data_IF_332460246044
#
_entry.id   IF_332460246044
#
_cell.length_a   1.000
_cell.length_b   1.000
_cell.length_c   1.000
_cell.angle_alpha   90.00
_cell.angle_beta   90.00
_cell.angle_gamma   90.00
#
_symmetry.space_group_name_H-M   'P 1'
#
loop_
_entity.id
_entity.type
_entity.pdbx_description
1 polymer ?
#
# COMPACT_ATOMS: atom_id res chain seq x y z
N UNK A 1 11.64 -4.26 21.77
CA UNK A 1 10.87 -4.15 20.09
C UNK A 1 8.76 -3.39 20.17
N UNK A 2 9.19 -3.13 18.92
CA UNK A 2 7.93 -2.53 18.98
C UNK A 2 6.47 -3.21 18.05
N UNK A 3 5.70 -2.94 18.37
CA UNK A 3 4.54 -3.67 17.76
C UNK A 3 4.55 -4.22 16.52
N UNK A 4 4.88 -3.70 15.54
CA UNK A 4 4.80 -3.46 14.25
C UNK A 4 6.10 -4.65 13.90
N UNK A 5 7.56 -4.70 14.48
CA UNK A 5 8.65 -5.34 14.19
C UNK A 5 8.23 -7.02 13.63
N UNK A 6 7.52 -7.53 14.58
CA UNK A 6 7.21 -8.79 14.33
C UNK A 6 6.61 -9.25 12.97
N UNK A 7 6.67 -8.18 12.36
CA UNK A 7 5.35 -7.84 10.70
C UNK A 7 6.14 -7.35 9.66
N UNK A 8 6.93 -6.77 10.19
CA UNK A 8 8.11 -6.08 9.43
C UNK A 8 9.07 -6.96 8.96
N UNK A 9 9.74 -7.08 7.45
CA UNK A 9 10.89 -7.27 6.82
C UNK A 9 11.04 -6.51 6.46
N UNK A 10 12.72 -6.40 6.38
CA UNK A 10 13.49 -5.15 5.92
C UNK A 10 14.50 -5.75 5.52
N UNK A 11 14.43 -6.83 5.07
CA UNK A 11 16.09 -7.82 4.38
C UNK A 11 16.67 -8.08 5.57
N UNK A 12 16.54 -8.23 6.92
CA UNK A 12 17.51 -8.59 7.88
C UNK A 12 16.88 -9.96 8.41
N UNK A 13 15.83 -10.28 8.23
CA UNK A 13 15.07 -11.45 8.70
C UNK A 13 14.00 -12.16 7.30
N UNK A 14 14.38 -13.38 6.70
CA UNK A 14 13.77 -14.08 5.93
C UNK A 14 12.46 -14.48 6.30
N UNK A 15 11.45 -14.16 5.53
CA UNK A 15 9.81 -14.44 5.71
C UNK A 15 9.17 -16.09 5.36
N UNK A 16 9.12 -16.61 6.47
CA UNK A 16 8.18 -17.95 6.03
C UNK A 16 6.51 -17.59 6.57
N UNK A 17 5.97 -17.73 5.57
CA UNK A 17 4.35 -17.16 5.94
C UNK A 17 3.80 -18.45 6.72
N UNK A 18 4.42 -20.00 6.09
CA UNK A 18 4.00 -20.84 7.50
C UNK A 18 3.65 -20.43 8.47
N UNK A 19 5.20 -20.05 9.31
CA UNK A 19 5.13 -19.43 10.82
C UNK A 19 4.42 -18.37 11.17
N UNK A 20 4.15 -17.16 10.04
CA UNK A 20 2.83 -16.13 10.47
C UNK A 20 1.82 -16.09 10.91
N UNK A 21 1.17 -16.03 11.64
CA UNK A 21 -0.52 -15.83 12.01
C UNK A 21 -0.88 -15.11 10.96
N UNK A 22 -2.42 -15.78 10.62
CA UNK A 22 -3.01 -14.53 10.07
C UNK A 22 -4.78 -13.72 10.57
N UNK A 23 -4.29 -14.27 12.00
CA UNK A 23 -5.51 -13.73 12.98
C UNK A 23 -4.67 -13.30 14.32
N UNK A 24 -5.72 -12.47 15.17
CA UNK A 24 -5.14 -11.76 16.35
C UNK A 24 -4.59 -12.70 17.61
N UNK A 25 -5.12 -13.79 17.39
CA UNK A 25 -5.25 -14.93 18.37
C UNK A 25 -3.93 -14.72 19.46
N UNK A 26 -2.50 -14.89 18.78
CA UNK A 26 -1.02 -14.33 19.51
C UNK A 26 -1.33 -13.54 20.57
N UNK A 27 -1.29 -12.08 20.12
CA UNK A 27 -1.78 -11.05 20.61
C UNK A 27 -2.60 -10.82 21.69
N UNK A 28 -3.36 -11.33 21.82
CA UNK A 28 -4.42 -11.38 23.15
C UNK A 28 -5.02 -10.06 23.31
N UNK A 29 -5.66 -9.35 22.00
CA UNK A 29 -6.00 -8.00 21.90
C UNK A 29 -7.36 -7.84 22.17
N UNK A 30 -7.68 -6.97 22.99
CA UNK A 30 -9.07 -6.45 22.91
C UNK A 30 -9.73 -5.80 21.86
N UNK A 31 -10.64 -6.30 21.50
CA UNK A 31 -11.04 -5.54 20.08
C UNK A 31 -11.23 -3.93 20.27
N UNK A 32 -12.35 -3.90 21.31
CA UNK A 32 -12.99 -2.41 21.75
C UNK A 32 -12.03 -1.14 21.47
N UNK A 33 -10.56 -1.70 22.21
CA UNK A 33 -9.45 -1.09 22.40
C UNK A 33 -8.71 -0.92 21.37
N UNK A 34 -8.85 -2.01 20.29
CA UNK A 34 -7.68 -1.74 19.15
C UNK A 34 -8.80 -0.92 18.21
N UNK A 35 -9.91 -1.14 18.17
CA UNK A 35 -11.42 0.12 17.59
C UNK A 35 -10.72 1.42 17.76
N UNK A 36 -10.90 1.57 18.88
CA UNK A 36 -11.05 3.30 19.29
C UNK A 36 -9.12 3.57 18.95
N UNK A 37 -8.26 2.57 19.28
CA UNK A 37 -6.81 3.14 18.53
C UNK A 37 -6.84 3.57 17.33
N UNK A 38 -7.40 2.47 16.53
CA UNK A 38 -7.47 3.05 14.79
C UNK A 38 -8.11 4.24 15.06
N UNK A 39 -9.21 4.56 15.50
CA UNK A 39 -9.72 5.67 15.33
C UNK A 39 -8.92 7.11 15.26
N UNK A 40 -7.63 6.84 17.06
CA UNK A 40 -6.98 8.18 16.82
C UNK A 40 -6.00 8.03 15.89
N UNK A 41 -5.90 6.64 15.47
CA UNK A 41 -4.51 6.52 14.61
C UNK A 41 -4.91 7.44 13.16
N UNK A 42 -6.46 7.21 13.03
CA UNK A 42 -6.92 8.00 11.53
C UNK A 42 -6.62 9.52 12.26
N UNK A 43 -6.91 10.07 12.57
CA UNK A 43 -6.82 11.39 13.35
C UNK A 43 -5.72 11.87 13.07
N UNK A 44 -4.27 11.28 13.78
CA UNK A 44 -3.05 11.56 13.78
C UNK A 44 -2.73 11.33 12.27
N UNK A 45 -3.19 10.35 11.61
CA UNK A 45 -2.96 10.32 10.28
C UNK A 45 -3.69 11.57 9.04
N UNK A 46 -4.29 11.84 9.09
CA UNK A 46 -5.41 13.03 8.62
C UNK A 46 -4.14 14.58 9.24
N UNK A 47 -4.17 14.60 10.39
CA UNK A 47 -3.13 16.01 10.83
C UNK A 47 -1.88 15.71 9.78
N UNK A 48 -0.99 14.71 9.96
CA UNK A 48 0.24 14.46 8.95
C UNK A 48 0.12 14.62 7.70
N UNK A 49 -0.87 13.88 6.78
CA UNK A 49 -1.12 14.30 5.72
C UNK A 49 -1.72 15.39 4.97
N UNK A 50 -1.91 16.49 6.03
CA UNK A 50 -2.44 17.73 5.82
C UNK A 50 -1.03 18.52 5.62
N UNK A 51 0.02 17.77 6.81
CA UNK A 51 1.02 18.70 6.67
C UNK A 51 1.66 18.13 6.02
N UNK A 52 1.84 17.00 4.93
CA UNK A 52 2.42 16.29 4.22
C UNK A 52 1.96 16.80 2.78
N UNK A 53 1.10 17.18 2.83
CA UNK A 53 0.63 18.04 1.37
C UNK A 53 0.97 19.71 1.37
N UNK A 54 1.00 20.08 2.49
CA UNK A 54 1.35 21.22 2.33
C UNK A 54 3.48 21.72 2.15
N UNK A 55 4.12 20.72 2.98
CA UNK A 55 5.65 20.64 3.17
C UNK A 55 5.74 19.87 1.68
N UNK A 56 5.35 19.06 0.75
CA UNK A 56 5.23 18.75 -0.03
C UNK A 56 7.22 18.33 -0.92
N UNK A 57 7.43 18.18 0.40
CA UNK A 57 9.15 17.53 -0.07
C UNK A 57 8.92 16.05 -0.08
N UNK A 58 8.16 14.97 0.49
CA UNK A 58 8.42 13.48 0.35
C UNK A 58 7.34 13.60 -0.21
N UNK A 59 7.26 12.35 -1.15
CA UNK A 59 5.59 11.41 -1.63
C UNK A 59 6.10 10.14 -0.63
N UNK A 60 4.72 9.79 -0.83
CA UNK A 60 3.99 8.11 0.19
C UNK A 60 3.83 7.47 -1.13
N UNK A 61 3.80 6.16 -1.49
CA UNK A 61 3.66 5.17 -1.98
C UNK A 61 2.96 4.13 -1.13
N UNK A 62 2.18 3.72 -0.51
CA UNK A 62 1.62 2.21 -0.02
C UNK A 62 1.01 1.16 -1.22
N UNK A 63 1.83 0.08 -1.16
CA UNK A 63 1.81 -1.25 -2.10
C UNK A 63 0.83 -1.89 -1.09
N UNK A 64 -0.48 -2.34 -1.49
CA UNK A 64 -1.14 -3.68 -0.61
C UNK A 64 -1.58 -4.83 -2.29
N UNK A 65 -0.50 -5.75 -1.25
CA UNK A 65 -0.40 -7.15 -1.78
C UNK A 65 -1.40 -8.07 -1.17
N UNK A 66 -2.33 -8.93 -1.15
CA UNK A 66 -2.76 -10.20 -1.55
C UNK A 66 -3.58 -11.26 -2.04
N UNK A 67 -4.09 -12.30 -1.38
CA UNK A 67 -4.61 -13.23 -2.43
C UNK A 67 -6.21 -12.53 -2.34
N UNK A 68 -6.86 -12.94 -3.51
CA UNK A 68 -8.65 -12.68 -3.97
C UNK A 68 -8.89 -13.00 -1.94
N UNK A 69 -9.68 -12.10 -2.42
CA UNK A 69 -11.33 -11.60 -0.53
C UNK A 69 -10.04 -11.64 0.75
N UNK A 70 -8.94 -11.42 0.57
CA UNK A 70 -8.08 -10.65 1.78
C UNK A 70 -9.21 -9.63 2.43
N UNK A 71 -8.87 -8.18 1.56
CA UNK A 71 -10.12 -7.36 1.68
C UNK A 71 -9.21 -5.92 1.56
N UNK A 72 -8.49 -6.14 0.42
CA UNK A 72 -7.78 -4.76 0.16
C UNK A 72 -8.47 -4.01 -0.06
N UNK A 73 -9.72 -3.57 -0.45
CA UNK A 73 -10.50 -2.77 -0.93
C UNK A 73 -11.19 -1.99 0.50
N UNK A 74 -11.07 -3.26 1.23
CA UNK A 74 -12.66 -2.46 2.00
C UNK A 74 -11.31 -2.13 3.37
N UNK A 75 -10.17 -2.25 3.33
CA UNK A 75 -9.14 -1.98 3.91
C UNK A 75 -8.45 -0.31 3.86
N UNK A 76 -8.43 -0.01 2.40
CA UNK A 76 -8.07 0.95 1.68
C UNK A 76 -9.37 2.27 2.29
N UNK A 77 -10.24 1.88 2.17
CA UNK A 77 -11.68 2.46 2.01
C UNK A 77 -11.64 2.74 3.93
N UNK A 78 -11.39 1.77 4.41
CA UNK A 78 -11.50 2.32 6.10
C UNK A 78 -10.39 3.00 6.43
N UNK A 79 -9.16 2.81 6.15
CA UNK A 79 -8.24 3.40 6.90
C UNK A 79 -7.87 5.09 6.24
N UNK A 80 -7.97 5.00 5.08
CA UNK A 80 -7.97 6.56 3.96
C UNK A 80 -9.24 7.09 4.12
N UNK A 81 -10.67 6.27 4.93
CA UNK A 81 -11.49 7.13 5.02
C UNK A 81 -11.93 8.52 5.66
N UNK A 82 -12.20 9.69 5.39
CA UNK A 82 -11.90 11.35 5.78
C UNK A 82 -10.51 11.53 5.76
N UNK A 83 -9.49 11.36 5.10
CA UNK A 83 -8.58 11.83 4.64
C UNK A 83 -8.68 12.78 3.28
N UNK A 84 -7.97 13.91 3.21
CA UNK A 84 -8.36 15.04 2.53
C UNK A 84 -7.94 14.23 1.08
N UNK A 85 -9.48 14.09 -0.10
CA UNK A 85 -8.75 13.71 -1.57
C UNK A 85 -8.02 14.08 -2.33
N UNK A 86 -7.83 15.57 -1.99
CA UNK A 86 -6.54 16.54 -2.58
C UNK A 86 -4.96 15.72 -2.13
N UNK A 87 -4.81 15.17 -1.26
CA UNK A 87 -3.77 14.66 -1.12
C UNK A 87 -3.57 12.97 -1.63
N UNK A 88 -4.39 12.60 -1.48
CA UNK A 88 -4.30 10.96 -1.61
C UNK A 88 -4.88 10.37 -3.34
N UNK A 89 -4.55 9.55 -3.62
CA UNK A 89 -4.94 9.05 -4.90
C UNK A 89 -4.27 7.84 -4.89
N UNK A 90 -5.38 6.91 -5.27
CA UNK A 90 -5.84 5.19 -5.34
C UNK A 90 -5.96 4.85 -6.55
N UNK A 91 -4.94 3.53 -7.14
CA UNK A 91 -4.67 3.17 -8.33
C UNK A 91 -4.85 1.63 -8.07
N UNK A 92 -5.92 0.79 -9.13
CA UNK A 92 -6.37 -0.56 -8.96
C UNK A 92 -6.14 -0.97 -10.03
N UNK A 93 -4.93 -1.76 -9.82
CA UNK A 93 -3.87 -2.43 -11.07
C UNK A 93 -4.54 -4.08 -11.25
N UNK A 94 -5.23 -4.36 -12.70
CA UNK A 94 -5.95 -5.22 -12.99
C UNK A 94 -4.73 -6.06 -14.07
N UNK A 95 -5.51 -6.65 -14.41
CA UNK A 95 -5.00 -7.58 -15.61
C UNK A 95 -4.72 -6.39 -16.91
N UNK A 96 -3.22 -6.44 -17.57
CA UNK A 96 -2.60 -5.84 -18.10
C UNK A 96 -3.42 -5.21 -19.56
N UNK A 97 -3.75 -4.23 -19.89
CA UNK A 97 -4.65 -3.61 -21.32
C UNK A 97 -3.03 -4.38 -22.21
N UNK A 98 -3.58 -4.11 -23.28
CA UNK A 98 -2.62 -4.48 -24.70
C UNK A 98 -1.85 -3.33 -24.85
N UNK A 99 -1.90 -2.00 -24.71
CA UNK A 99 -1.42 -1.08 -24.36
C UNK A 99 0.12 -1.02 -23.06
N UNK A 100 -0.24 -1.25 -21.94
CA UNK A 100 0.42 -1.72 -21.19
C UNK A 100 1.47 -2.51 -21.30
N UNK A 101 1.05 -3.82 -22.11
CA UNK A 101 1.45 -4.94 -22.29
C UNK A 101 2.85 -4.61 -23.43
N UNK A 102 2.91 -3.57 -23.98
CA UNK A 102 3.62 -2.77 -25.06
C UNK A 102 4.80 -2.23 -24.66
N UNK A 103 4.35 -1.80 -23.08
CA UNK A 103 5.15 -1.25 -22.53
C UNK A 103 6.15 -1.98 -21.56
N UNK A 104 7.28 -1.46 -20.98
CA UNK A 104 7.60 -2.42 -19.64
C UNK A 104 6.73 -2.09 -18.35
N UNK A 105 7.13 -3.65 -17.72
CA UNK A 105 6.11 -4.03 -16.56
C UNK A 105 5.61 -2.40 -15.39
N UNK A 106 6.53 -1.88 -15.28
CA UNK A 106 7.19 -0.83 -14.63
C UNK A 106 6.35 0.35 -14.92
N UNK A 107 5.89 0.51 -16.35
CA UNK A 107 5.28 1.93 -16.83
C UNK A 107 4.20 1.98 -16.31
N UNK A 108 2.92 1.50 -16.31
CA UNK A 108 1.87 1.53 -15.44
C UNK A 108 1.43 2.44 -14.07
N UNK A 109 2.82 1.66 -13.19
CA UNK A 109 2.44 2.17 -11.86
C UNK A 109 3.95 3.68 -12.13
N UNK A 110 4.93 3.85 -13.12
CA UNK A 110 5.49 4.94 -13.09
C UNK A 110 4.54 5.81 -13.27
N UNK A 111 3.89 5.85 -14.67
CA UNK A 111 2.41 6.98 -14.97
C UNK A 111 2.01 7.67 -13.82
N UNK A 112 2.01 6.65 -12.46
CA UNK A 112 1.00 7.07 -11.62
C UNK A 112 2.11 7.02 -10.31
N UNK A 113 2.61 7.57 -10.01
CA UNK A 113 3.60 7.89 -9.23
C UNK A 113 3.29 9.75 -8.63
N UNK A 114 3.02 9.64 -7.56
CA UNK A 114 2.20 11.08 -6.92
C UNK A 114 3.37 11.63 -7.05
N UNK A 115 2.48 12.87 -6.84
CA UNK A 115 3.82 14.28 -6.48
C UNK A 115 4.51 14.02 -4.90
N UNK A 116 5.06 14.64 -5.11
CA UNK A 116 5.68 15.20 -3.52
C UNK A 116 5.15 15.84 -2.77
N UNK A 117 4.41 15.53 -1.53
CA UNK A 117 3.27 16.08 -0.31
C UNK A 117 2.07 15.27 -1.14
N UNK A 118 2.35 13.72 -1.75
CA UNK A 118 1.06 13.16 -1.65
C UNK A 118 1.03 11.62 -1.72
N UNK A 119 0.18 11.26 -1.70
CA UNK A 119 0.26 9.84 -1.00
C UNK A 119 -0.32 8.62 -2.29
N UNK A 120 0.11 7.98 -2.89
CA UNK A 120 -0.66 7.22 -3.76
C UNK A 120 -0.78 6.05 -2.98
N UNK A 121 -1.51 5.32 -3.31
CA UNK A 121 -2.19 3.50 -2.95
C UNK A 121 -2.32 2.75 -3.79
N UNK A 122 -1.30 1.99 -4.15
CA UNK A 122 -1.30 1.16 -5.42
C UNK A 122 -2.10 -0.27 -4.63
N UNK A 123 -3.64 -0.32 -5.03
CA UNK A 123 -3.94 -1.83 -5.04
C UNK A 123 -3.84 -2.86 -6.29
N UNK A 124 -2.99 -3.90 -5.28
CA UNK A 124 -2.29 -4.61 -6.54
C UNK A 124 -0.95 -3.28 -6.77
N UNK A 125 0.05 -3.91 -7.89
CA UNK A 125 1.26 -2.98 -8.01
C UNK A 125 2.02 -3.44 -9.38
N UNK A 126 3.12 -3.27 -9.63
CA UNK A 126 4.46 -4.09 -10.24
C UNK A 126 5.13 -5.38 -9.60
N UNK A 127 4.04 -5.66 -8.27
CA UNK A 127 4.55 -6.94 -8.02
C UNK A 127 3.74 -7.65 -8.73
N UNK A 128 2.84 -7.81 -9.28
CA UNK A 128 1.92 -8.68 -9.95
C UNK A 128 3.22 -9.38 -11.26
N UNK A 129 3.92 -8.29 -11.81
CA UNK A 129 5.05 -9.28 -12.22
C UNK A 129 5.97 -10.58 -11.85
N UNK A 130 5.66 -10.35 -10.20
CA UNK A 130 6.62 -11.18 -9.99
C UNK A 130 5.83 -12.68 -8.93
N UNK A 131 4.72 -11.87 -8.87
CA UNK A 131 3.44 -12.98 -8.71
C UNK A 131 2.71 -13.59 -9.40
N UNK A 132 1.74 -13.47 -9.95
CA UNK A 132 0.96 -13.54 -11.08
C UNK A 132 1.83 -13.89 -11.98
N UNK A 133 2.17 -13.40 -12.88
CA UNK A 133 3.03 -13.59 -14.29
C UNK A 133 3.86 -14.92 -13.70
N UNK A 134 5.14 -14.71 -12.58
CA UNK A 134 5.23 -15.95 -12.03
C UNK A 134 4.37 -17.41 -12.10
N UNK A 135 3.23 -17.38 -11.24
CA UNK A 135 2.68 -18.52 -11.16
C UNK A 135 2.08 -18.97 -12.27
N UNK A 136 1.60 -18.05 -13.41
CA UNK A 136 0.91 -18.41 -14.30
C UNK A 136 2.36 -18.69 -15.88
N UNK A 137 3.40 -18.29 -15.46
CA UNK A 137 4.06 -17.85 -16.78
C UNK A 137 3.88 -17.50 -17.57
N UNK A 138 2.93 -16.12 -17.22
CA UNK A 138 2.72 -15.49 -18.56
C UNK A 138 3.82 -14.68 -18.90
N UNK A 139 4.85 -14.84 -18.86
CA UNK A 139 5.93 -13.59 -19.56
C UNK A 139 6.26 -14.99 -21.04
N UNK A 140 5.82 -16.07 -20.78
CA UNK A 140 6.17 -16.75 -22.27
C UNK A 140 5.30 -16.56 -23.11
N UNK A 141 4.36 -16.38 -22.84
CA UNK A 141 3.78 -15.00 -24.27
C UNK A 141 3.61 -13.68 -24.46
N UNK A 142 4.93 -12.91 -24.07
CA UNK A 142 5.32 -11.79 -23.86
C UNK A 142 5.73 -11.50 -25.33
N UNK A 143 5.53 -10.41 -25.81
CA UNK A 143 6.29 -9.94 -26.83
C UNK A 143 7.29 -8.99 -26.82
N UNK A 144 8.27 -10.21 -26.42
CA UNK A 144 10.03 -9.21 -25.75
C UNK A 144 11.26 -10.07 -26.61
N UNK A 145 12.84 -9.36 -26.53
CA UNK A 145 13.27 -9.64 -27.08
C UNK A 145 13.59 -11.40 -26.41
N UNK A 146 14.39 -12.28 -26.83
CA UNK A 146 14.41 -13.43 -26.49
C UNK A 146 15.55 -13.45 -25.31
N UNK A 147 16.67 -12.23 -25.55
CA UNK A 147 17.51 -12.41 -24.22
C UNK A 147 16.63 -12.05 -22.95
N UNK A 148 15.85 -11.65 -22.99
CA UNK A 148 14.84 -11.57 -21.87
C UNK A 148 13.80 -12.07 -21.18
N UNK A 149 13.52 -13.40 -22.24
CA UNK A 149 12.37 -13.95 -22.01
C UNK A 149 13.02 -15.37 -21.38
N UNK A 150 14.24 -15.40 -20.50
CA UNK A 150 14.94 -16.88 -19.82
C UNK A 150 14.27 -17.32 -18.87
N UNK A 151 13.42 -18.37 -18.70
CA UNK A 151 12.48 -19.16 -17.54
C UNK A 151 13.42 -19.00 -16.71
N UNK A 152 14.83 -18.91 -16.20
CA UNK A 152 15.65 -19.55 -15.07
C UNK A 152 15.90 -18.30 -14.51
N UNK A 153 16.05 -16.94 -15.53
CA UNK A 153 16.60 -15.68 -14.44
C UNK A 153 15.04 -14.63 -14.70
N UNK A 154 14.20 -14.53 -15.94
CA UNK A 154 13.23 -13.55 -16.07
C UNK A 154 12.77 -12.86 -14.83
N UNK A 155 12.70 -13.96 -13.67
CA UNK A 155 11.85 -13.46 -12.11
C UNK A 155 12.76 -13.11 -11.42
N UNK A 156 13.93 -13.51 -10.93
CA UNK A 156 15.41 -13.07 -10.40
C UNK A 156 15.14 -11.55 -11.19
N UNK A 157 15.89 -11.31 -12.17
CA UNK A 157 15.93 -9.62 -12.96
C UNK A 157 15.23 -9.26 -12.51
N UNK A 158 13.62 -9.60 -12.29
CA UNK A 158 12.93 -8.70 -11.64
C UNK A 158 12.34 -8.18 -10.25
N UNK A 159 13.01 -9.18 -9.36
CA UNK A 159 13.62 -8.43 -8.35
C UNK A 159 14.53 -7.50 -8.07
N UNK A 160 15.84 -8.03 -8.98
CA UNK A 160 16.67 -7.00 -8.61
C UNK A 160 16.22 -5.38 -9.39
N UNK A 161 15.32 -5.75 -10.33
CA UNK A 161 14.58 -4.40 -11.01
C UNK A 161 13.63 -4.07 -9.69
N UNK A 162 13.14 -4.25 -9.37
CA UNK A 162 12.16 -3.96 -8.17
C UNK A 162 13.01 -2.93 -7.35
N UNK A 163 13.94 -3.90 -6.61
CA UNK A 163 14.59 -3.30 -5.90
C UNK A 163 15.52 -2.01 -6.30
N UNK A 164 15.87 -1.64 -7.07
CA UNK A 164 16.97 -0.72 -7.44
C UNK A 164 15.44 0.39 -8.07
N UNK A 165 14.59 -0.01 -8.31
CA UNK A 165 13.43 1.38 -8.98
C UNK A 165 13.17 1.77 -7.44
N UNK A 166 12.55 0.99 -6.35
CA UNK A 166 12.30 1.15 -5.35
C UNK A 166 13.32 2.10 -4.29
N UNK A 167 14.70 1.72 -4.59
CA UNK A 167 16.22 2.11 -4.16
C UNK A 167 16.09 3.64 -4.88
N UNK A 168 15.74 3.89 -6.47
CA UNK A 168 15.34 4.99 -7.00
C UNK A 168 14.58 6.18 -6.71
N UNK A 169 13.66 5.50 -5.78
CA UNK A 169 12.21 6.51 -5.33
C UNK A 169 12.91 7.29 -4.02
N UNK A 170 13.69 6.15 -3.51
CA UNK A 170 13.79 6.26 -2.05
C UNK A 170 14.93 8.01 -2.12
N UNK A 171 15.72 7.99 -2.92
CA UNK A 171 16.58 8.74 -3.40
C UNK A 171 16.54 10.07 -4.27
N UNK A 172 15.11 10.02 -4.64
CA UNK A 172 14.22 10.71 -5.23
C UNK A 172 13.18 11.46 -3.96
N UNK A 173 13.06 11.62 -2.80
CA UNK A 173 12.13 11.30 -1.43
C UNK A 173 11.10 10.86 -2.35
N UNK A 174 10.82 9.43 -2.25
CA UNK A 174 9.76 8.61 -2.06
C UNK A 174 10.00 7.67 -0.89
N UNK A 175 9.18 7.79 0.25
CA UNK A 175 8.73 6.68 0.20
C UNK A 175 7.75 5.43 0.04
N UNK A 176 8.88 4.04 0.12
CA UNK A 176 7.64 2.91 -0.43
C UNK A 176 7.30 2.53 0.58
N UNK A 177 6.20 1.97 1.50
CA UNK A 177 5.62 0.51 1.89
C UNK A 177 4.83 -0.42 1.29
N UNK A 178 5.34 -1.30 1.90
CA UNK A 178 4.81 -2.19 1.39
C UNK A 178 3.96 -3.79 2.11
N UNK A 179 2.50 -3.88 2.06
CA UNK A 179 2.12 -4.43 2.80
C UNK A 179 1.26 -5.48 2.14
N UNK A 180 1.40 -6.90 2.62
CA UNK A 180 0.93 -8.36 2.36
C UNK A 180 -0.11 -8.54 3.30
N UNK A 181 -1.27 -8.55 2.79
CA UNK A 181 -2.48 -9.12 3.66
C UNK A 181 -2.47 -10.41 3.85
N UNK A 182 -1.99 -11.27 4.76
CA UNK A 182 -1.68 -12.56 5.03
C UNK A 182 -3.37 -13.72 5.58
N UNK A 183 -4.11 -13.85 4.39
CA UNK A 183 -5.45 -13.70 4.45
C UNK A 183 -5.14 -15.61 4.84
N UNK A 184 -5.73 -16.55 5.76
CA UNK A 184 -5.93 -17.79 5.84
C UNK A 184 -6.54 -18.63 4.84
N UNK A 185 -6.40 -19.85 4.03
CA UNK A 185 -7.35 -20.23 3.09
C UNK A 185 -8.63 -20.40 3.34
N UNK A 186 -8.68 -21.12 4.79
CA UNK A 186 -10.04 -20.99 5.38
C UNK A 186 -10.94 -19.87 6.00
N UNK A 187 -10.39 -19.05 5.75
CA UNK A 187 -11.11 -17.65 5.74
C UNK A 187 -11.29 -16.98 4.41
N UNK A 188 -10.77 -17.25 3.77
CA UNK A 188 -10.76 -17.32 2.03
C UNK A 188 -12.05 -17.39 1.92
N UNK A 189 -12.36 -19.29 1.99
CA UNK A 189 -13.36 -19.96 1.38
C UNK A 189 -14.41 -19.09 2.40
N UNK A 190 -14.56 -18.90 3.42
CA UNK A 190 -15.51 -18.22 4.04
C UNK A 190 -16.06 -16.89 3.13
N UNK A 191 -15.22 -16.02 2.79
CA UNK A 191 -15.74 -14.78 2.34
C UNK A 191 -15.69 -15.14 0.92
N UNK A 192 -15.45 -16.31 0.32
CA UNK A 192 -16.33 -16.69 -1.05
C UNK A 192 -17.57 -16.79 -1.33
N UNK A 193 -17.89 -17.50 0.20
CA UNK A 193 -18.83 -18.23 0.35
C UNK A 193 -20.37 -17.52 0.81
N UNK A 194 -19.54 -16.08 1.49
CA UNK A 194 -20.78 -14.58 1.46
C UNK A 194 -20.60 -13.58 0.17
N UNK A 195 -19.65 -13.81 -1.05
CA UNK A 195 -19.92 -13.81 -1.66
C UNK A 195 -21.20 -14.12 -3.04
N UNK A 196 -21.30 -15.62 -2.82
CA UNK A 196 -22.19 -16.68 -3.72
C UNK A 196 -23.48 -16.41 -2.87
N UNK A 197 -23.48 -16.24 -1.33
CA UNK A 197 -24.57 -16.29 -0.92
C UNK A 197 -25.80 -14.72 -0.32
N UNK A 198 -24.97 -13.60 -0.69
CA UNK A 198 -25.65 -12.70 -0.95
C UNK A 198 -25.36 -11.79 -1.70
N UNK A 199 -26.29 -11.51 -2.14
CA UNK A 199 -26.82 -11.40 -4.19
C UNK A 199 -26.25 -9.95 -4.32
N UNK A 200 -25.77 -9.00 -3.28
CA UNK A 200 -25.16 -7.71 -3.35
C UNK A 200 -23.68 -7.84 -3.41
N UNK A 201 -23.45 -8.92 -3.04
CA UNK A 201 -21.64 -9.67 -3.47
C UNK A 201 -21.44 -10.37 -4.17
N UNK A 202 -22.71 -10.73 -5.14
CA UNK A 202 -22.38 -11.67 -6.45
C UNK A 202 -21.39 -11.47 -7.74
N UNK A 203 -21.62 -9.96 -7.76
CA UNK A 203 -20.57 -9.13 -8.96
C UNK A 203 -19.00 -9.07 -8.32
N UNK A 204 -18.82 -9.46 -7.08
CA UNK A 204 -17.64 -9.92 -6.76
C UNK A 204 -16.74 -11.16 -7.09
N UNK A 205 -17.96 -12.23 -7.13
CA UNK A 205 -17.32 -13.61 -7.40
C UNK A 205 -16.99 -13.62 -8.75
N UNK A 206 -15.77 -14.42 -9.54
CA UNK A 206 -15.14 -14.82 -10.45
C UNK A 206 -14.96 -16.35 -10.25
N UNK A 207 -15.05 -16.88 -11.79
CA UNK A 207 -14.81 -18.36 -11.56
C UNK A 207 -13.01 -18.66 -11.74
N UNK A 208 -12.43 -17.88 -11.91
CA UNK A 208 -11.32 -17.80 -12.28
C UNK A 208 -10.52 -17.32 -10.48
N UNK A 209 -11.65 -16.82 -9.59
CA UNK A 209 -11.15 -17.01 -7.70
C UNK A 209 -10.99 -18.21 -7.62
N UNK A 210 -11.49 -19.35 -8.17
CA UNK A 210 -11.34 -20.49 -7.84
C UNK A 210 -10.17 -21.24 -8.42
N UNK A 211 -10.10 -21.19 -9.58
CA UNK A 211 -8.67 -21.09 -9.90
C UNK A 211 -7.39 -21.06 -9.58
N UNK A 212 -7.46 -19.32 -9.29
CA UNK A 212 -6.18 -18.82 -8.30
C UNK A 212 -6.62 -19.53 -7.04
N UNK A 213 -7.21 -19.67 -5.95
CA UNK A 213 -6.85 -20.57 -5.21
C UNK A 213 -6.64 -21.85 -4.85
N UNK A 214 -6.91 -22.77 -6.01
CA UNK A 214 -5.93 -24.09 -6.46
C UNK A 214 -4.60 -23.99 -6.63
N UNK A 215 -3.89 -22.77 -6.78
CA UNK A 215 -2.80 -22.50 -6.68
C UNK A 215 -1.90 -22.09 -5.82
N UNK A 216 -2.66 -22.27 -4.08
CA UNK A 216 -2.25 -21.29 -3.71
C UNK A 216 -0.57 -21.80 -2.79
N UNK A 217 -0.08 -22.78 -2.83
CA UNK A 217 1.36 -23.30 -2.37
C UNK A 217 2.01 -22.85 -3.55
N UNK A 218 2.07 -22.48 -4.59
CA UNK A 218 2.65 -21.52 -5.86
C UNK A 218 2.81 -20.24 -5.03
N UNK A 219 1.39 -19.61 -4.94
CA UNK A 219 1.38 -18.16 -4.28
C UNK A 219 2.13 -18.42 -3.39
N UNK A 220 2.25 -19.05 -2.26
CA UNK A 220 2.86 -18.67 -1.05
C UNK A 220 4.06 -18.84 -1.67
N UNK A 221 4.84 -19.61 -2.05
CA UNK A 221 6.02 -19.43 -2.87
C UNK A 221 6.65 -18.03 -3.37
N UNK A 222 5.66 -17.70 -4.24
CA UNK A 222 5.78 -16.51 -4.91
C UNK A 222 5.96 -15.38 -3.72
N UNK A 223 4.78 -14.98 -3.15
CA UNK A 223 5.28 -14.22 -1.66
C UNK A 223 6.15 -14.33 -1.37
N UNK A 224 6.81 -15.19 -0.55
CA UNK A 224 7.68 -15.54 0.50
C UNK A 224 9.19 -15.25 -0.26
N UNK A 225 9.67 -15.43 -1.65
CA UNK A 225 10.49 -15.27 -3.05
C UNK A 225 10.53 -13.56 -2.77
N UNK A 226 9.05 -12.99 -3.16
CA UNK A 226 8.93 -11.74 -3.75
C UNK A 226 9.62 -10.84 -2.40
N UNK A 227 9.17 -10.93 -1.19
CA UNK A 227 9.14 -10.39 -0.04
C UNK A 227 10.47 -10.74 0.30
N UNK A 228 11.66 -11.86 0.39
CA UNK A 228 13.14 -11.92 0.49
C UNK A 228 14.03 -11.49 -0.41
N UNK A 229 13.52 -11.50 -1.76
CA UNK A 229 14.10 -10.84 -2.20
C UNK A 229 14.27 -9.01 -2.77
N UNK A 230 13.17 -8.58 -1.99
CA UNK A 230 12.75 -7.09 -2.25
C UNK A 230 12.77 -6.49 -1.07
N UNK A 231 12.75 -6.85 -0.11
CA UNK A 231 12.77 -5.96 1.44
C UNK A 231 14.02 -5.43 1.69
N UNK A 232 14.05 -4.12 2.29
CA UNK A 232 15.30 -3.38 2.49
C UNK A 232 14.49 -2.57 3.63
N UNK A 233 15.81 -1.86 4.37
CA UNK A 233 15.06 -0.82 5.20
C UNK A 233 14.04 0.13 5.15
N UNK A 234 14.77 0.53 3.93
CA UNK A 234 14.10 1.89 3.18
C UNK A 234 13.14 1.86 2.80
N UNK A 235 12.74 0.61 2.30
CA UNK A 235 11.47 0.19 1.32
C UNK A 235 10.89 -1.54 2.01
N UNK A 236 10.57 -1.12 3.52
CA UNK A 236 10.16 -2.69 3.98
C UNK A 236 8.69 -3.30 3.47
N UNK A 237 8.81 -4.91 3.52
CA UNK A 237 7.41 -5.46 3.91
C UNK A 237 6.75 -5.72 5.06
N UNK A 238 5.81 -5.38 5.12
CA UNK A 238 4.79 -5.88 6.40
C UNK A 238 3.80 -6.93 5.68
N UNK A 239 3.96 -7.92 6.55
CA UNK A 239 3.04 -8.89 6.48
C UNK A 239 2.62 -9.11 7.59
N UNK A 240 1.26 -8.89 7.30
CA UNK A 240 0.04 -8.53 8.67
C UNK A 240 -1.18 -9.85 8.18
N UNK A 241 -1.65 -10.05 9.81
CA UNK A 241 -2.74 -11.13 9.92
C UNK A 241 -3.97 -10.39 9.32
N UNK A 242 -4.89 -11.13 8.29
CA UNK A 242 -5.98 -10.56 7.83
C UNK A 242 -7.64 -11.45 8.05
N UNK A 243 -7.27 -12.09 8.46
CA UNK A 243 -8.64 -13.28 8.91
C UNK A 243 -9.64 -12.29 9.88
N UNK A 244 -9.26 -11.09 10.48
CA UNK A 244 -9.88 -10.30 11.05
C UNK A 244 -9.73 -8.73 10.78
N UNK A 245 -10.76 -8.49 9.71
CA UNK A 245 -10.55 -6.83 9.01
C UNK A 245 -10.18 -5.68 10.64
N UNK A 246 -10.30 -5.64 11.44
CA UNK A 246 -10.63 -5.50 12.23
C UNK A 246 -9.17 -5.01 12.87
N UNK A 247 -8.57 -6.20 12.73
CA UNK A 247 -7.43 -6.36 13.42
C UNK A 247 -6.20 -5.72 12.50
N UNK A 248 -6.05 -5.86 11.11
CA UNK A 248 -5.88 -5.71 9.88
C UNK A 248 -5.56 -4.37 9.04
N UNK A 249 -6.94 -3.83 9.75
CA UNK A 249 -7.17 -2.08 9.20
C UNK A 249 -6.22 -1.46 10.48
N UNK A 250 -6.21 -2.25 11.92
CA UNK A 250 -5.77 -1.54 12.69
C UNK A 250 -4.07 -1.59 12.35
N UNK A 251 -3.82 -2.29 12.13
CA UNK A 251 -1.75 -2.70 11.86
C UNK A 251 -1.82 -2.35 10.78
N UNK A 252 -2.75 -1.98 9.39
CA UNK A 252 -2.18 -0.99 8.43
C UNK A 252 -1.97 0.92 8.81
N UNK A 253 -3.13 1.27 9.75
CA UNK A 253 -3.51 2.09 10.46
C UNK A 253 -1.89 2.30 11.12
N UNK A 254 -1.53 1.77 12.09
CA UNK A 254 0.00 2.06 12.78
C UNK A 254 1.05 1.97 11.85
N UNK A 255 1.08 1.37 10.41
CA UNK A 255 2.09 1.08 9.50
C UNK A 255 2.10 2.74 9.04
N UNK A 256 0.95 2.93 8.67
CA UNK A 256 0.96 4.15 8.17
C UNK A 256 1.29 5.55 8.81
N UNK A 257 0.56 5.24 10.19
CA UNK A 257 1.40 6.28 11.34
C UNK A 257 2.52 6.15 11.41
N UNK A 258 3.32 5.49 11.64
CA UNK A 258 4.73 5.08 11.73
C UNK A 258 5.77 5.84 10.58
N UNK A 259 5.59 5.39 9.30
CA UNK A 259 6.04 6.03 8.23
C UNK A 259 5.60 7.26 8.31
N UNK A 260 4.39 8.26 8.32
CA UNK A 260 3.90 9.50 8.05
C UNK A 260 4.61 10.25 9.74
N UNK A 261 5.25 9.56 10.47
CA UNK A 261 5.91 10.28 11.87
C UNK A 261 7.08 10.34 11.60
N UNK A 262 7.74 9.27 10.84
CA UNK A 262 9.28 9.11 10.21
C UNK A 262 9.56 10.26 9.30
N UNK A 263 8.75 10.72 8.53
CA UNK A 263 8.76 11.55 7.29
C UNK A 263 8.72 12.97 8.26
N UNK A 264 8.26 12.83 9.33
CA UNK A 264 7.85 14.40 10.04
C UNK A 264 7.87 15.57 9.06
N UNK A 265 6.46 15.66 8.61
CA UNK A 265 6.32 16.55 7.57
C UNK A 265 5.84 17.95 8.58
N UNK A 266 6.27 18.72 7.91
CA UNK A 266 5.90 20.48 8.71
C UNK A 266 5.23 21.52 7.86
N UNK A 267 4.42 22.11 8.34
CA UNK A 267 4.12 23.74 7.77
C UNK A 267 5.13 24.13 7.64
N UNK A 268 5.02 24.71 5.69
CA UNK A 268 6.06 25.67 5.40
C UNK A 268 5.46 27.35 5.99
N UNK A 269 6.90 27.36 6.28
CA UNK A 269 7.22 28.83 7.38
C UNK A 269 7.30 29.94 6.41
N UNK A 270 6.54 30.90 6.26
CA UNK A 270 6.55 32.16 5.54
C UNK A 270 7.87 33.20 5.80
N UNK A 271 8.16 33.66 5.26
CA UNK A 271 9.25 34.21 4.94
C UNK A 271 9.21 35.36 5.81
N UNK A 272 10.33 36.50 6.89
CA UNK A 272 10.51 36.83 7.52
C UNK A 272 9.30 38.20 7.10
N UNK A 273 9.75 38.52 5.89
CA UNK A 273 8.91 39.57 4.98
C UNK A 273 7.45 39.79 5.14
N UNK A 274 7.09 37.89 4.50
CA UNK A 274 5.92 37.72 4.57
C UNK A 274 5.06 37.89 5.71
N UNK A 275 5.58 37.14 6.61
CA UNK A 275 5.13 37.66 8.36
C UNK A 275 5.06 38.95 8.53
N UNK A 276 6.06 40.03 8.72
CA UNK A 276 5.82 41.24 9.50
C UNK A 276 4.49 42.14 8.61
N UNK A 277 4.16 41.25 7.32
CA UNK A 277 3.01 41.72 6.29
C UNK A 277 1.25 41.48 6.80
N UNK A 278 1.43 40.21 7.19
CA UNK A 278 0.25 40.13 7.91
C UNK A 278 -0.69 40.74 9.00
N UNK A 279 0.24 41.36 9.67
CA UNK A 279 -0.82 42.60 10.54
C UNK A 279 -1.66 43.40 9.07
N UNK A 280 -1.24 43.75 8.77
CA UNK A 280 -1.57 44.87 8.17
C UNK A 280 -2.81 43.98 7.02
N UNK A 281 -2.54 43.12 6.19
CA UNK A 281 -3.94 42.16 5.87
C UNK A 281 -4.78 41.93 6.51
N UNK A 282 -4.90 41.28 7.95
CA UNK A 282 -5.36 41.28 8.87
C UNK A 282 -6.28 42.52 8.97
N UNK A 283 -5.65 43.87 9.45
CA UNK A 283 -6.12 45.44 9.66
C UNK A 283 -7.26 45.25 8.64
N UNK A 284 -6.42 45.38 7.09
CA UNK A 284 -7.29 45.70 5.89
C UNK A 284 -8.60 44.76 5.74
N UNK A 285 -8.50 43.54 5.82
CA UNK A 285 -9.69 42.72 6.03
C UNK A 285 -10.79 43.30 7.05
N UNK A 286 -10.53 43.43 8.32
CA UNK A 286 -11.45 43.73 9.40
C UNK A 286 -11.68 45.19 9.56
N UNK A 287 -11.36 46.27 8.24
CA UNK A 287 -11.81 47.17 7.69
C UNK A 287 -12.44 47.46 6.60
N UNK A 288 -12.67 46.38 5.61
CA UNK A 288 -13.65 46.54 4.74
C UNK A 288 -14.93 46.21 5.02
N UNK A 289 -15.31 45.93 6.03
CA UNK A 289 -16.83 46.09 6.27
C UNK A 289 -17.18 47.30 6.98
N UNK A 290 -16.21 48.28 7.07
CA UNK A 290 -16.66 49.69 7.38
C UNK A 290 -16.89 51.03 6.92
N UNK A 291 -16.58 50.31 5.66
CA UNK A 291 -17.11 51.27 4.35
C UNK A 291 -18.39 51.01 3.38
N UNK A 292 -19.26 49.92 4.11
CA UNK A 292 -20.51 49.31 3.39
C UNK A 292 -21.80 49.34 4.50
N UNK A 293 -21.22 50.26 5.91
CA UNK A 293 -22.48 50.84 6.69
C UNK A 293 -22.55 52.87 6.63
#
# INVERSE_FOLDING_TARGET
MGKLDQYCFDGTNALSLKKLPTDSKKDQVDKEKILAKTEKNQEKIFALQDKLYADAKEGLIIILQARDAAGKDSTIRHVMGGINPQGVQVFSYKQPSKDELAHDYLWRCVTNLPKRGMIAIFNRSYYEDVLVVKVHELYKGYHMAERCLNPDTIIENRYHQIRHFEEYLYDNSYRVVKILLNVSKEKQKQRFLERIDLPEKNWKFSQSDMAERALWDQYDDAYERAVNATATKESPWYVIPADQKWYSRYLVSEIILDVLQKIDPQYPTLSQEEAEKLPQYKEMLQNENMKHS
#
